data_IF_242697364095
#
_entry.id   IF_242697364095
#
_cell.length_a   1.000
_cell.length_b   1.000
_cell.length_c   1.000
_cell.angle_alpha   90.00
_cell.angle_beta   90.00
_cell.angle_gamma   90.00
#
_symmetry.space_group_name_H-M   'P 1'
#
loop_
_entity.id
_entity.type
_entity.pdbx_description
1 polymer ?
#
# COMPACT_ATOMS: atom_id res chain seq x y z
N UNK A 1 -12.98 -40.83 2.17
CA UNK A 1 -13.71 -40.76 0.46
C UNK A 1 -14.56 -39.31 0.30
N UNK A 2 -14.09 -38.52 -0.21
CA UNK A 2 -15.42 -37.15 -0.65
C UNK A 2 -14.47 -35.95 0.11
N UNK A 3 -13.70 -35.79 -0.18
CA UNK A 3 -13.00 -34.19 -0.50
C UNK A 3 -12.77 -33.68 -1.99
N UNK A 4 -13.31 -34.26 -2.82
CA UNK A 4 -12.34 -33.91 -4.40
C UNK A 4 -13.65 -33.24 -4.57
N UNK A 5 -14.81 -32.91 -4.66
CA UNK A 5 -15.98 -32.31 -5.14
C UNK A 5 -16.43 -31.00 -5.23
N UNK A 6 -15.95 -29.67 -5.71
CA UNK A 6 -16.68 -28.51 -5.30
C UNK A 6 -15.90 -27.56 -6.49
N UNK A 7 -15.54 -27.92 -7.71
CA UNK A 7 -15.65 -26.66 -8.48
C UNK A 7 -16.27 -26.67 -8.98
N UNK A 8 -17.25 -25.58 -8.75
CA UNK A 8 -18.22 -24.74 -9.15
C UNK A 8 -17.35 -24.28 -10.62
N UNK A 9 -17.69 -24.20 -12.00
CA UNK A 9 -17.56 -23.31 -12.82
C UNK A 9 -17.85 -21.97 -12.29
N UNK A 10 -16.59 -21.10 -12.72
CA UNK A 10 -17.36 -19.48 -12.56
C UNK A 10 -17.87 -19.38 -13.63
N UNK A 11 -19.35 -18.99 -13.27
CA UNK A 11 -20.47 -17.89 -14.17
C UNK A 11 -19.98 -17.05 -14.97
N UNK A 12 -20.55 -17.06 -16.41
CA UNK A 12 -19.16 -16.02 -17.15
C UNK A 12 -19.69 -14.38 -16.61
N UNK A 13 -20.45 -14.08 -15.57
CA UNK A 13 -21.03 -12.59 -15.27
C UNK A 13 -19.46 -12.68 -14.40
N UNK A 14 -18.78 -13.94 -13.35
CA UNK A 14 -17.91 -13.87 -12.53
C UNK A 14 -16.56 -13.64 -13.04
N UNK A 15 -16.41 -13.76 -14.53
CA UNK A 15 -15.18 -13.91 -14.84
C UNK A 15 -14.72 -12.62 -15.87
N UNK A 16 -15.98 -11.77 -15.85
CA UNK A 16 -15.95 -10.47 -16.16
C UNK A 16 -15.58 -9.21 -15.09
N UNK A 17 -16.23 -9.74 -13.99
CA UNK A 17 -15.65 -8.72 -13.04
C UNK A 17 -14.54 -8.99 -12.41
N UNK A 18 -14.41 -10.33 -12.62
CA UNK A 18 -12.69 -10.50 -12.21
C UNK A 18 -11.48 -10.07 -12.55
N UNK A 19 -11.44 -9.79 -14.16
CA UNK A 19 -10.86 -9.26 -15.34
C UNK A 19 -10.58 -7.73 -15.13
N UNK A 20 -11.95 -7.02 -14.57
CA UNK A 20 -11.63 -5.66 -14.49
C UNK A 20 -11.23 -4.85 -12.84
N UNK A 21 -11.12 -6.16 -12.51
CA UNK A 21 -10.74 -6.03 -10.94
C UNK A 21 -9.29 -6.29 -10.87
N UNK A 22 -8.88 -7.07 -11.62
CA UNK A 22 -7.45 -7.07 -12.19
C UNK A 22 -6.60 -6.18 -12.90
N UNK A 23 -7.57 -5.51 -13.74
CA UNK A 23 -7.29 -4.51 -14.54
C UNK A 23 -7.08 -3.26 -13.64
N UNK A 24 -7.83 -2.66 -12.79
CA UNK A 24 -8.02 -2.18 -11.55
C UNK A 24 -6.65 -1.85 -10.77
N UNK A 25 -6.51 -3.26 -10.46
CA UNK A 25 -5.48 -3.19 -9.57
C UNK A 25 -4.08 -2.65 -9.98
N UNK A 26 -4.23 -4.15 -11.41
CA UNK A 26 -3.00 -3.41 -11.86
C UNK A 26 -2.26 -2.07 -12.57
N UNK A 27 -3.53 -0.94 -13.31
CA UNK A 27 -3.80 0.21 -13.24
C UNK A 27 -3.27 0.98 -12.07
N UNK A 28 -3.97 1.22 -10.79
CA UNK A 28 -3.16 1.04 -10.03
C UNK A 28 -2.07 1.01 -9.75
N UNK A 29 -1.37 -0.22 -9.27
CA UNK A 29 0.13 -0.33 -9.23
C UNK A 29 0.59 0.50 -10.07
N UNK A 30 0.46 0.63 -11.12
CA UNK A 30 1.07 2.04 -12.41
C UNK A 30 1.44 3.32 -11.71
N UNK A 31 -0.31 3.55 -10.80
CA UNK A 31 -0.14 4.86 -10.97
C UNK A 31 0.37 5.04 -9.56
N UNK A 32 0.36 4.12 -8.20
CA UNK A 32 0.78 4.13 -7.21
C UNK A 32 2.73 4.78 -7.32
N UNK A 33 3.10 3.48 -8.52
CA UNK A 33 4.25 3.44 -8.98
C UNK A 33 5.10 4.63 -9.41
N UNK A 34 4.44 4.91 -10.73
CA UNK A 34 4.75 6.42 -11.23
C UNK A 34 4.50 7.80 -10.48
N UNK A 35 3.53 8.23 -9.64
CA UNK A 35 2.70 8.87 -9.21
C UNK A 35 3.57 9.46 -7.40
N UNK A 36 4.08 8.20 -7.05
CA UNK A 36 5.16 8.23 -5.69
C UNK A 36 6.40 8.50 -5.74
N UNK A 37 6.76 7.11 -7.35
CA UNK A 37 8.16 8.01 -7.74
C UNK A 37 8.85 9.22 -8.45
N UNK A 38 7.92 9.68 -9.07
CA UNK A 38 7.59 10.88 -9.89
C UNK A 38 7.67 12.21 -8.95
N UNK A 39 7.03 12.10 -7.94
CA UNK A 39 6.53 13.10 -7.06
C UNK A 39 8.20 13.50 -6.29
N UNK A 40 8.97 12.79 -6.00
CA UNK A 40 10.36 12.93 -6.07
C UNK A 40 11.38 13.50 -6.87
N UNK A 41 11.21 14.02 -7.84
CA UNK A 41 11.73 14.87 -8.57
C UNK A 41 10.84 16.57 -8.34
N UNK A 42 10.05 16.72 -7.48
CA UNK A 42 9.61 18.50 -7.51
C UNK A 42 9.57 18.39 -5.84
N UNK A 43 9.91 16.97 -4.95
CA UNK A 43 9.31 17.75 -3.91
C UNK A 43 10.16 16.87 -3.17
N UNK A 44 10.54 17.34 -1.77
CA UNK A 44 11.64 16.32 -0.95
C UNK A 44 11.32 15.37 -0.37
N UNK A 45 12.17 14.11 -0.45
CA UNK A 45 11.59 12.76 -0.55
C UNK A 45 10.92 12.59 0.95
N UNK A 46 11.33 12.92 2.12
CA UNK A 46 10.42 12.83 3.39
C UNK A 46 8.60 13.35 2.77
N UNK A 47 9.01 14.56 2.36
CA UNK A 47 7.26 15.24 2.17
C UNK A 47 6.83 14.46 1.12
N UNK A 48 7.23 13.50 0.09
CA UNK A 48 6.42 12.59 -0.78
C UNK A 48 5.94 11.53 0.29
N UNK A 49 7.28 10.76 0.80
CA UNK A 49 6.74 10.05 1.89
C UNK A 49 5.49 10.00 2.65
N UNK A 50 5.48 11.17 3.73
CA UNK A 50 4.66 11.41 4.34
C UNK A 50 3.08 11.53 3.61
N UNK A 51 2.90 12.54 2.09
CA UNK A 51 1.81 12.74 1.37
C UNK A 51 1.05 10.88 1.07
N UNK A 52 2.22 10.72 0.67
CA UNK A 52 2.00 9.01 0.20
C UNK A 52 1.49 7.95 1.36
N UNK A 53 1.78 8.18 2.62
CA UNK A 53 1.25 7.39 3.61
C UNK A 53 -0.42 8.14 4.02
N UNK A 54 -0.89 9.20 3.32
CA UNK A 54 -2.46 9.30 3.47
C UNK A 54 -3.20 8.65 2.66
N UNK A 55 -2.30 7.27 1.88
CA UNK A 55 -3.19 5.74 1.23
C UNK A 55 -4.23 5.82 2.32
N UNK A 56 -4.40 5.11 3.83
CA UNK A 56 -5.32 4.18 4.67
C UNK A 56 -6.60 5.80 4.55
N UNK A 57 -6.73 6.70 4.72
CA UNK A 57 -7.46 7.65 4.70
C UNK A 57 -8.34 7.17 3.29
N UNK A 58 -8.12 7.09 1.90
CA UNK A 58 -8.33 6.86 0.93
C UNK A 58 -8.81 5.47 0.22
N UNK A 59 -8.46 4.19 1.47
CA UNK A 59 -8.73 3.20 1.41
C UNK A 59 -10.02 3.10 2.66
N UNK A 60 -10.21 4.38 3.44
CA UNK A 60 -11.29 4.03 4.33
C UNK A 60 -12.52 5.24 3.65
N UNK A 61 -12.01 6.59 2.55
CA UNK A 61 -13.04 6.62 2.06
C UNK A 61 -13.86 6.19 0.71
N UNK A 62 -12.95 4.88 0.02
CA UNK A 62 -13.14 4.63 -0.88
C UNK A 62 -13.86 3.44 -0.80
N UNK A 63 -13.64 2.59 0.45
CA UNK A 63 -14.38 1.33 1.29
C UNK A 63 -15.76 2.12 1.77
N UNK A 64 -15.99 3.63 2.03
CA UNK A 64 -17.36 4.55 2.22
C UNK A 64 -18.06 4.23 0.92
N UNK A 65 -17.58 4.62 -0.21
CA UNK A 65 -18.66 5.26 -1.18
C UNK A 65 -18.58 3.68 -2.36
N UNK A 66 -17.71 2.53 -1.83
CA UNK A 66 -18.14 1.22 -2.96
C UNK A 66 -18.34 0.40 -2.17
N UNK A 67 -18.38 -0.54 -0.92
CA UNK A 67 -19.03 -1.04 0.04
C UNK A 67 -20.31 -0.55 1.09
N UNK A 68 -20.21 0.72 1.40
CA UNK A 68 -21.53 1.50 2.09
C UNK A 68 -20.84 1.87 3.76
N UNK A 69 -19.56 0.77 3.40
CA UNK A 69 -19.21 0.58 5.26
C UNK A 69 -18.38 2.15 5.89
N UNK A 70 -19.16 2.34 6.63
CA UNK A 70 -18.60 3.73 7.53
C UNK A 70 -18.06 3.05 8.58
N UNK A 71 -16.66 3.89 8.55
CA UNK A 71 -15.09 3.68 9.14
C UNK A 71 -15.92 4.25 10.58
N UNK A 72 -15.42 3.29 11.66
CA UNK A 72 -15.75 3.48 13.09
C UNK A 72 -14.76 4.68 13.66
N UNK A 73 -15.13 5.56 14.32
CA UNK A 73 -14.36 6.54 14.43
C UNK A 73 -13.01 6.71 15.29
N UNK A 74 -13.23 5.66 15.52
CA UNK A 74 -11.80 4.87 16.32
C UNK A 74 -10.43 4.94 15.17
N UNK A 75 -10.95 4.04 14.17
CA UNK A 75 -10.14 3.68 13.16
C UNK A 75 -9.69 5.04 12.16
N UNK A 76 -10.77 5.71 12.62
CA UNK A 76 -9.92 7.80 12.00
C UNK A 76 -9.44 7.95 12.91
N UNK A 77 -9.44 8.16 14.23
CA UNK A 77 -8.84 8.58 14.90
C UNK A 77 -7.30 7.61 15.29
N UNK A 78 -7.41 6.36 15.07
CA UNK A 78 -6.18 5.73 15.49
C UNK A 78 -5.14 5.88 13.72
N UNK A 79 -5.97 6.58 12.34
CA UNK A 79 -4.98 7.12 11.26
C UNK A 79 -4.35 8.44 11.67
N UNK A 80 -5.17 9.27 12.53
CA UNK A 80 -4.29 10.47 12.89
C UNK A 80 -3.57 10.53 13.41
N UNK A 81 -3.26 9.84 14.76
CA UNK A 81 -2.50 9.71 15.36
C UNK A 81 -1.19 8.80 14.83
N UNK A 82 -1.54 8.12 14.76
CA UNK A 82 -0.57 7.23 13.28
C UNK A 82 0.16 8.29 12.32
N UNK A 83 -0.78 9.01 11.12
CA UNK A 83 -0.21 10.22 10.51
C UNK A 83 0.94 11.12 11.25
N UNK A 84 -0.25 11.72 12.22
CA UNK A 84 0.99 12.92 12.82
C UNK A 84 1.95 12.39 13.71
N UNK A 85 2.15 11.10 14.10
CA UNK A 85 3.31 10.56 14.50
C UNK A 85 4.92 10.49 13.49
N UNK A 86 3.99 9.74 12.22
CA UNK A 86 4.68 9.65 10.94
C UNK A 86 5.03 11.12 10.67
N UNK A 87 4.40 12.45 11.04
CA UNK A 87 5.04 13.42 10.23
C UNK A 87 5.80 14.08 11.43
N UNK A 88 5.60 13.72 12.52
CA UNK A 88 6.99 13.93 13.53
C UNK A 88 8.24 12.98 12.89
N UNK A 89 8.01 11.97 12.65
CA UNK A 89 9.65 10.74 12.30
C UNK A 89 9.87 11.26 11.15
N UNK A 90 9.07 11.51 9.81
CA UNK A 90 10.02 12.07 8.76
C UNK A 90 10.33 13.81 9.01
N UNK A 91 9.95 14.30 9.78
CA UNK A 91 10.54 15.99 10.16
C UNK A 91 10.79 16.58 8.71
N UNK A 92 9.14 16.46 7.74
CA UNK A 92 9.48 16.90 6.27
C UNK A 92 9.70 18.53 6.27
N UNK A 93 10.73 19.01 5.47
CA UNK A 93 10.80 20.53 5.20
C UNK A 93 9.60 20.69 3.78
N UNK A 94 8.91 21.92 4.55
CA UNK A 94 8.21 22.55 3.46
C UNK A 94 8.63 23.37 2.73
N UNK A 95 10.07 23.42 2.42
CA UNK A 95 10.60 24.33 1.36
C UNK A 95 10.61 23.71 0.17
N UNK A 96 10.35 24.48 -0.94
CA UNK A 96 10.25 24.79 -2.14
C UNK A 96 8.97 23.38 -2.59
N UNK A 97 7.71 24.01 -2.07
CA UNK A 97 6.74 23.25 -2.62
C UNK A 97 6.33 23.49 -4.00
N UNK A 98 6.42 22.36 -5.07
CA UNK A 98 5.63 22.27 -6.66
C UNK A 98 4.48 21.32 -6.40
N UNK A 99 3.63 22.00 -6.74
CA UNK A 99 2.38 21.35 -6.59
C UNK A 99 2.01 20.31 -7.36
N UNK A 100 2.79 19.99 -8.54
CA UNK A 100 3.19 18.97 -9.25
C UNK A 100 3.61 18.15 -8.74
N UNK A 101 4.41 17.88 -7.64
CA UNK A 101 4.85 17.10 -6.90
C UNK A 101 3.84 16.40 -5.95
N UNK A 102 3.20 17.75 -5.07
CA UNK A 102 1.90 17.34 -4.30
C UNK A 102 0.92 15.97 -5.17
N UNK A 103 0.59 16.74 -6.44
CA UNK A 103 -0.34 16.17 -6.64
C UNK A 103 -0.07 14.37 -7.36
N UNK A 104 1.17 14.60 -8.06
CA UNK A 104 1.94 13.02 -8.03
C UNK A 104 1.77 12.32 -6.89
N UNK A 105 2.11 12.45 -5.70
CA UNK A 105 1.95 11.66 -4.79
C UNK A 105 0.98 11.64 -4.17
N UNK A 106 -0.18 12.43 -4.10
CA UNK A 106 -1.15 11.83 -3.83
C UNK A 106 -2.11 11.22 -4.84
N UNK A 107 -1.93 11.27 -6.20
CA UNK A 107 -2.37 10.26 -7.28
C UNK A 107 -1.54 8.58 -6.91
N UNK A 108 -0.49 9.22 -6.68
CA UNK A 108 0.28 7.40 -5.91
C UNK A 108 -0.40 6.62 -4.93
N UNK A 109 -1.40 7.64 -4.03
CA UNK A 109 -1.31 7.41 -2.51
C UNK A 109 -3.11 6.93 -2.85
N UNK A 110 -3.58 7.48 -4.04
CA UNK A 110 -4.96 7.20 -4.27
C UNK A 110 -5.04 5.72 -4.99
N UNK A 111 -3.71 5.59 -5.81
CA UNK A 111 -3.36 4.18 -6.72
C UNK A 111 -3.11 3.41 -5.76
N UNK A 112 -2.18 3.51 -4.46
CA UNK A 112 -2.38 2.37 -3.23
C UNK A 112 -3.32 2.10 -2.90
N UNK A 113 -4.67 2.74 -2.75
CA UNK A 113 -5.73 2.45 -1.77
C UNK A 113 -6.56 1.94 -3.09
N UNK A 114 -6.58 2.27 -4.45
CA UNK A 114 -7.17 1.08 -5.59
C UNK A 114 -6.29 -0.49 -5.84
N UNK A 115 -5.32 -0.51 -5.29
CA UNK A 115 -4.35 -1.40 -5.50
C UNK A 115 -5.02 -2.50 -4.10
N UNK A 116 -4.72 -1.64 -2.95
CA UNK A 116 -5.12 -2.47 -1.67
C UNK A 116 -6.65 -3.24 -1.70
N UNK A 117 -7.78 -2.15 -1.99
CA UNK A 117 -8.94 -2.52 -2.07
C UNK A 117 -9.32 -3.80 -3.63
N UNK A 118 -8.61 -3.13 -4.50
CA UNK A 118 -8.85 -4.63 -5.77
C UNK A 118 -8.19 -5.52 -5.76
N UNK A 119 -7.31 -5.13 -4.51
CA UNK A 119 -6.58 -6.94 -4.11
C UNK A 119 -7.37 -7.34 -3.52
N UNK A 120 -7.90 -6.94 -2.09
CA UNK A 120 -8.93 -7.58 -1.36
C UNK A 120 -10.14 -8.50 -1.87
N UNK A 121 -10.69 -7.55 -3.15
CA UNK A 121 -11.81 -8.53 -3.71
C UNK A 121 -11.38 -9.27 -4.83
N UNK A 122 -10.37 -9.09 -5.38
CA UNK A 122 -10.10 -9.94 -6.15
C UNK A 122 -9.18 -11.31 -5.22
N UNK A 123 -8.55 -11.31 -4.82
CA UNK A 123 -7.97 -12.36 -4.03
C UNK A 123 -9.72 -13.44 -3.33
N UNK A 124 -10.51 -13.32 -3.04
CA UNK A 124 -11.41 -13.87 -3.08
C UNK A 124 -12.27 -14.78 -3.99
N UNK A 125 -11.28 -14.24 -5.19
CA UNK A 125 -11.87 -15.17 -6.55
C UNK A 125 -10.92 -15.49 -7.44
N UNK A 126 -9.63 -15.47 -6.88
CA UNK A 126 -8.67 -15.79 -7.91
C UNK A 126 -7.51 -16.54 -6.49
N UNK A 127 -6.52 -17.18 -7.16
CA UNK A 127 -5.34 -17.03 -6.16
C UNK A 127 -4.67 -15.95 -6.07
N UNK A 128 -3.90 -15.85 -4.88
CA UNK A 128 -3.37 -14.67 -4.49
C UNK A 128 -1.83 -14.80 -5.81
N UNK A 129 -1.00 -15.80 -6.12
CA UNK A 129 -0.34 -15.82 -7.27
C UNK A 129 -0.47 -15.25 -8.34
N UNK A 130 -1.56 -15.96 -8.92
CA UNK A 130 -2.42 -15.30 -9.80
C UNK A 130 -2.41 -14.45 -9.76
N UNK A 131 -3.06 -13.50 -9.02
CA UNK A 131 -3.56 -12.31 -9.45
C UNK A 131 -2.25 -11.52 -8.74
N UNK A 132 -1.28 -11.45 -8.07
CA UNK A 132 -0.18 -10.75 -8.06
C UNK A 132 0.25 -11.01 -9.46
N UNK A 133 0.58 -12.13 -10.59
CA UNK A 133 0.91 -12.00 -11.60
C UNK A 133 0.50 -11.04 -12.67
N UNK A 134 -0.66 -11.46 -12.63
CA UNK A 134 -1.61 -10.75 -13.68
C UNK A 134 -1.68 -8.88 -13.44
N UNK A 135 -1.94 -8.65 -12.34
CA UNK A 135 -1.90 -7.33 -11.60
C UNK A 135 -0.85 -6.63 -11.98
N UNK A 136 0.75 -7.61 -11.69
CA UNK A 136 2.05 -6.69 -11.84
C UNK A 136 2.40 -6.65 -13.60
N UNK A 137 1.10 -7.88 -14.01
CA UNK A 137 1.85 -7.52 -15.68
C UNK A 137 1.07 -6.16 -16.07
N UNK A 138 -0.41 -6.01 -15.62
CA UNK A 138 -0.87 -5.02 -16.31
C UNK A 138 -0.18 -3.55 -15.83
N UNK A 139 0.28 -3.47 -14.37
CA UNK A 139 1.18 -2.64 -14.23
C UNK A 139 2.60 -2.15 -14.75
N UNK A 140 3.40 -3.09 -14.83
CA UNK A 140 4.29 -3.17 -15.56
C UNK A 140 4.27 -2.90 -16.96
N UNK A 141 3.28 -3.53 -18.24
CA UNK A 141 3.27 -2.89 -19.10
C UNK A 141 2.98 -1.54 -19.65
N UNK A 142 2.00 -1.14 -18.58
CA UNK A 142 1.53 0.61 -18.34
C UNK A 142 2.89 1.53 -17.87
N UNK A 143 3.81 1.33 -17.05
CA UNK A 143 4.45 1.80 -16.68
C UNK A 143 5.59 1.37 -17.40
N UNK A 144 6.17 0.77 -18.44
CA UNK A 144 7.02 0.10 -19.82
C UNK A 144 6.65 1.15 -20.46
N UNK A 145 5.33 1.19 -20.87
CA UNK A 145 4.74 1.99 -22.24
C UNK A 145 5.15 3.42 -22.11
N UNK A 146 5.12 4.02 -20.37
CA UNK A 146 5.03 5.47 -20.11
C UNK A 146 6.84 5.25 -20.31
N UNK A 147 7.33 4.84 -19.83
CA UNK A 147 8.51 4.97 -19.75
C UNK A 147 9.32 5.04 -20.82
N UNK A 148 9.01 4.11 -22.47
CA UNK A 148 9.63 4.69 -23.36
C UNK A 148 9.07 5.58 -24.04
N UNK A 149 7.78 6.44 -23.86
CA UNK A 149 6.95 7.19 -24.40
C UNK A 149 7.45 8.73 -23.61
N UNK A 150 8.23 8.48 -22.71
CA UNK A 150 8.89 10.11 -22.14
C UNK A 150 10.41 9.94 -22.27
N UNK A 151 10.70 8.64 -23.31
CA UNK A 151 11.91 8.51 -23.31
C UNK A 151 13.13 8.84 -21.93
N UNK A 152 12.56 8.28 -20.82
CA UNK A 152 13.18 8.12 -19.58
C UNK A 152 13.43 6.86 -18.84
N UNK A 153 13.40 5.60 -20.11
CA UNK A 153 14.30 3.87 -19.17
C UNK A 153 15.44 4.25 -19.80
N UNK A 154 15.97 3.48 -18.52
CA UNK A 154 17.15 3.66 -18.67
C UNK A 154 17.76 2.18 -17.50
N UNK A 155 18.32 1.14 -18.09
CA UNK A 155 19.03 0.40 -17.47
C UNK A 155 20.65 0.78 -16.67
N UNK A 156 20.71 -0.22 -15.69
CA UNK A 156 21.48 -0.29 -14.44
C UNK A 156 22.87 -0.29 -15.67
N UNK A 157 23.92 0.46 -15.36
CA UNK A 157 25.34 -0.02 -15.91
C UNK A 157 26.46 -0.76 -15.29
N UNK A 158 25.94 -1.18 -14.27
CA UNK A 158 26.38 -1.75 -12.91
C UNK A 158 26.40 -3.07 -13.02
N UNK A 159 27.11 -3.97 -12.61
CA UNK A 159 26.21 -5.70 -12.00
C UNK A 159 25.83 -5.20 -10.64
N UNK A 160 26.31 -4.28 -10.05
CA UNK A 160 25.37 -4.00 -8.56
C UNK A 160 24.41 -3.50 -8.54
N UNK A 161 24.42 -2.47 -9.56
CA UNK A 161 23.01 -2.03 -9.95
C UNK A 161 21.68 -3.21 -10.04
N UNK A 162 22.29 -4.34 -11.23
CA UNK A 162 21.51 -5.46 -11.68
C UNK A 162 21.32 -6.41 -10.16
N UNK A 163 22.11 -6.62 -9.28
CA UNK A 163 21.65 -7.52 -8.21
C UNK A 163 20.58 -6.40 -7.48
N UNK A 164 20.54 -5.27 -7.25
CA UNK A 164 19.47 -4.25 -6.68
C UNK A 164 18.52 -4.41 -7.11
N UNK A 165 18.20 -4.41 -8.41
CA UNK A 165 16.94 -4.55 -9.41
C UNK A 165 16.62 -6.12 -9.36
N UNK A 166 17.28 -7.12 -8.78
CA UNK A 166 16.98 -8.61 -8.89
C UNK A 166 16.24 -8.99 -7.52
N UNK A 167 16.79 -8.07 -6.42
CA UNK A 167 16.65 -7.92 -5.33
C UNK A 167 15.20 -7.21 -4.82
N UNK A 168 15.42 -6.07 -5.47
CA UNK A 168 14.13 -5.33 -5.29
C UNK A 168 12.88 -6.10 -6.51
N UNK A 169 12.69 -6.37 -7.10
CA UNK A 169 11.75 -7.86 -7.77
C UNK A 169 11.30 -8.65 -6.73
N UNK A 170 11.99 -9.72 -6.09
CA UNK A 170 12.27 -10.35 -5.33
C UNK A 170 11.34 -10.10 -4.04
N UNK A 171 11.89 -9.22 -3.38
CA UNK A 171 11.48 -8.80 -2.63
C UNK A 171 10.04 -8.31 -2.05
N UNK A 172 9.48 -7.51 -3.31
CA UNK A 172 8.38 -6.57 -4.06
C UNK A 172 7.04 -8.00 -4.00
N UNK A 173 7.36 -8.96 -4.48
CA UNK A 173 6.85 -9.84 -4.86
C UNK A 173 6.10 -10.79 -3.94
N UNK A 174 7.17 -11.39 -2.73
CA UNK A 174 6.89 -10.91 -1.25
C UNK A 174 6.22 -10.49 -0.88
N UNK A 175 6.61 -8.96 -0.59
CA UNK A 175 5.21 -8.45 0.09
C UNK A 175 4.02 -7.98 -0.36
N UNK A 176 4.36 -8.07 -1.85
CA UNK A 176 2.93 -8.23 -2.57
C UNK A 176 1.80 -9.60 -2.09
N UNK A 177 2.39 -10.61 -2.04
CA UNK A 177 1.35 -12.10 -1.75
C UNK A 177 1.46 -12.44 0.01
N UNK A 178 2.09 -11.07 0.54
CA UNK A 178 2.10 -11.39 2.02
C UNK A 178 0.36 -9.73 2.53
N UNK A 179 0.82 -8.93 1.38
CA UNK A 179 0.02 -8.15 1.25
C UNK A 179 -1.62 -7.94 1.27
N UNK A 180 -1.64 -9.08 0.00
CA UNK A 180 -3.17 -9.44 -0.22
C UNK A 180 -3.40 -10.64 0.69
N UNK A 181 -2.45 -11.48 0.87
CA UNK A 181 -2.92 -12.43 2.24
C UNK A 181 -2.95 -11.31 3.74
N UNK A 182 -2.79 -10.54 3.99
CA UNK A 182 -3.43 -9.64 4.97
C UNK A 182 -4.78 -9.08 5.05
N UNK A 183 -4.77 -8.47 3.83
CA UNK A 183 -6.01 -7.96 3.80
C UNK A 183 -7.33 -9.03 3.35
N UNK A 184 -7.06 -10.72 3.03
CA UNK A 184 -7.79 -11.37 2.82
C UNK A 184 -8.46 -11.91 4.63
N UNK A 185 -7.34 -11.88 5.54
CA UNK A 185 -7.98 -12.45 6.51
C UNK A 185 -8.30 -10.77 7.41
N UNK A 186 -7.75 -9.59 7.18
CA UNK A 186 -8.36 -8.36 8.19
C UNK A 186 -8.60 -7.65 7.50
N UNK A 187 -9.15 -7.96 6.14
CA UNK A 187 -9.41 -6.69 5.13
C UNK A 187 -8.67 -5.37 4.98
N UNK A 188 -9.10 -4.64 3.53
CA UNK A 188 -8.56 -3.86 2.96
C UNK A 188 -8.14 -2.48 4.47
N UNK A 189 -9.04 -2.03 4.73
CA UNK A 189 -9.34 -0.93 5.64
C UNK A 189 -8.11 -1.08 7.34
N UNK A 190 -7.97 -2.74 7.41
CA UNK A 190 -7.38 -2.59 8.81
C UNK A 190 -5.98 -2.81 8.10
N UNK A 191 -5.50 -3.46 7.08
CA UNK A 191 -4.09 -3.51 6.33
C UNK A 191 -4.00 -2.27 5.98
N UNK A 192 -4.22 -1.59 5.43
CA UNK A 192 -3.81 -0.31 5.13
C UNK A 192 -3.39 0.80 6.41
N UNK A 193 -3.50 0.40 7.09
CA UNK A 193 -3.78 1.14 8.61
C UNK A 193 -2.46 0.43 9.58
N UNK A 194 -1.89 -0.76 9.23
CA UNK A 194 -0.94 -1.50 9.47
C UNK A 194 0.40 -1.44 9.03
N UNK A 195 0.10 -0.79 7.54
CA UNK A 195 1.34 -0.48 6.59
C UNK A 195 2.02 0.83 6.94
N UNK A 196 1.43 1.43 8.07
CA UNK A 196 1.79 2.01 8.32
C UNK A 196 3.31 2.72 9.62
N UNK A 197 2.96 1.26 10.11
CA UNK A 197 4.45 0.94 10.39
C UNK A 197 5.42 0.66 9.62
N UNK A 198 5.35 0.43 7.88
CA UNK A 198 6.65 0.49 7.23
C UNK A 198 7.53 1.66 7.62
N UNK A 199 7.49 3.00 7.53
CA UNK A 199 8.47 3.99 7.69
C UNK A 199 9.58 3.36 9.24
N UNK A 200 8.53 2.83 9.86
CA UNK A 200 9.28 2.49 11.38
C UNK A 200 10.35 1.56 11.70
N UNK A 201 9.90 0.28 10.61
CA UNK A 201 10.55 -0.67 10.23
C UNK A 201 11.63 -0.47 9.35
N UNK A 202 11.49 0.43 8.20
CA UNK A 202 12.40 1.14 7.28
C UNK A 202 13.89 1.93 8.83
N UNK A 203 13.06 2.62 8.80
CA UNK A 203 14.16 3.21 9.90
C UNK A 203 14.33 2.85 11.25
N UNK A 204 14.23 1.39 11.86
CA UNK A 204 15.14 0.69 12.46
C UNK A 204 16.03 -0.17 11.79
N UNK A 205 15.66 -0.97 10.82
CA UNK A 205 16.72 -1.56 10.10
C UNK A 205 17.93 -0.49 9.13
N UNK A 206 17.73 0.80 8.66
CA UNK A 206 18.52 1.90 9.20
C UNK A 206 19.65 1.92 10.07
N UNK A 207 19.30 2.02 11.32
CA UNK A 207 20.13 1.78 12.24
C UNK A 207 20.83 1.04 12.81
N UNK A 208 19.63 -0.10 12.77
CA UNK A 208 20.99 -1.68 12.95
C UNK A 208 22.14 -1.97 11.66
N UNK A 209 21.74 -1.61 10.40
CA UNK A 209 22.49 -1.80 9.35
C UNK A 209 23.47 -0.92 8.67
N UNK A 210 23.00 0.19 9.22
CA UNK A 210 23.81 1.53 8.47
C UNK A 210 24.33 1.93 9.73
N UNK A 211 24.16 1.82 10.98
CA UNK A 211 24.48 2.34 12.41
C UNK A 211 23.85 4.36 12.42
N UNK A 212 22.59 4.64 11.77
CA UNK A 212 22.16 5.47 11.90
C UNK A 212 22.06 6.09 13.24
N UNK A 213 21.67 7.47 14.01
CA UNK A 213 21.45 7.23 14.97
C UNK A 213 19.91 8.25 15.28
N UNK A 214 18.98 7.94 15.49
CA UNK A 214 17.73 8.58 15.95
C UNK A 214 17.72 9.75 16.87
N UNK A 215 17.30 10.87 16.18
CA UNK A 215 16.89 12.15 16.83
C UNK A 215 15.63 11.87 17.57
N UNK A 216 15.87 12.65 19.00
CA UNK A 216 14.84 12.43 19.59
C UNK A 216 13.07 12.88 19.19
N UNK A 217 13.10 13.83 17.92
CA UNK A 217 11.55 13.61 17.73
C UNK A 217 11.25 12.84 16.88
N UNK A 218 12.12 11.74 16.32
CA UNK A 218 12.13 10.67 15.18
C UNK A 218 11.27 9.61 16.05
N UNK A 219 12.36 9.53 17.54
CA UNK A 219 11.78 8.59 18.58
C UNK A 219 10.41 8.42 19.38
N UNK A 220 10.51 10.36 19.39
CA UNK A 220 8.87 9.91 19.78
C UNK A 220 8.07 9.93 18.29
N UNK A 221 8.21 10.23 17.69
CA UNK A 221 7.01 10.35 16.26
C UNK A 221 7.07 8.62 15.84
N UNK A 222 7.96 8.13 15.84
CA UNK A 222 7.58 6.09 16.02
C UNK A 222 6.90 5.71 17.00
N UNK A 223 7.19 6.17 18.29
CA UNK A 223 6.19 5.51 19.38
C UNK A 223 4.56 6.18 19.56
N UNK A 224 4.37 7.15 18.91
CA UNK A 224 3.16 7.74 18.30
C UNK A 224 2.41 7.19 17.51
N UNK A 225 3.01 6.94 16.41
CA UNK A 225 2.86 5.52 15.29
C UNK A 225 2.22 4.56 16.56
N UNK A 226 3.09 3.91 17.09
CA UNK A 226 2.58 2.36 17.76
C UNK A 226 1.64 2.73 17.98
N UNK A 227 1.40 3.86 19.10
CA UNK A 227 0.19 3.46 19.77
C UNK A 227 -0.86 4.11 18.95
N UNK A 228 -0.85 4.27 17.77
CA UNK A 228 -1.89 4.55 16.98
C UNK A 228 -2.60 3.48 16.15
N UNK A 229 -1.03 2.63 15.96
CA UNK A 229 -1.40 1.20 15.23
C UNK A 229 -2.22 0.34 16.45
N UNK A 230 -1.55 0.34 17.81
CA UNK A 230 -2.52 -0.28 18.65
C UNK A 230 -3.98 0.16 18.85
N UNK A 231 -4.24 1.10 19.18
CA UNK A 231 -5.56 1.48 18.77
C UNK A 231 -6.10 1.43 17.79
N UNK A 232 -5.57 0.81 16.81
CA UNK A 232 -6.24 0.21 15.24
C UNK A 232 -6.71 -1.60 15.58
N UNK A 233 -5.87 -1.94 16.65
CA UNK A 233 -5.58 -3.17 16.47
C UNK A 233 -6.92 -4.01 17.92
N UNK A 234 -7.07 -2.88 18.87
CA UNK A 234 -7.49 -3.33 20.19
C UNK A 234 -9.70 -3.44 19.32
N UNK A 235 -9.46 -3.14 18.60
CA UNK A 235 -10.72 -2.18 18.07
C UNK A 235 -11.41 -3.41 17.09
N UNK A 236 -10.71 -4.29 15.94
CA UNK A 236 -10.88 -5.55 14.99
C UNK A 236 -11.05 -6.63 16.77
N UNK A 237 -10.50 -7.10 17.66
CA UNK A 237 -10.81 -8.08 19.05
C UNK A 237 -12.27 -7.72 19.35
N UNK A 238 -12.55 -6.54 19.63
CA UNK A 238 -14.22 -6.44 20.43
C UNK A 238 -15.24 -6.17 18.96
N UNK A 239 -15.05 -6.42 17.93
CA UNK A 239 -16.20 -6.18 16.94
C UNK A 239 -16.26 -7.80 16.45
N UNK A 240 -15.05 -8.52 16.43
CA UNK A 240 -15.33 -9.93 15.91
C UNK A 240 -15.81 -10.72 17.09
N UNK A 241 -15.90 -10.32 18.51
CA UNK A 241 -16.55 -10.72 19.09
C UNK A 241 -17.99 -10.93 19.64
N UNK A 242 -18.40 -9.34 19.02
CA UNK A 242 -20.17 -8.85 19.08
C UNK A 242 -20.45 -9.80 17.77
N UNK A 243 -19.65 -10.02 16.70
CA UNK A 243 -21.19 -10.32 15.61
C UNK A 243 -20.62 -11.83 15.43
N UNK A 244 -20.11 -12.20 16.92
CA UNK A 244 -20.16 -13.86 16.85
C UNK A 244 -21.66 -14.00 17.79
N UNK A 245 -22.04 -13.35 18.48
CA UNK A 245 -22.33 -13.45 19.84
C UNK A 245 -23.89 -13.10 19.20
N UNK A 246 -24.16 -12.39 17.76
CA UNK A 246 -25.98 -12.04 17.53
C UNK A 246 -26.14 -13.31 16.32
#
# INVERSE_FOLDING_TARGET
KNLLSGKSKPESSNTWRLRILILVTGISIAVMSLGYLGSVKYIPVSLSVLLFFTFPFWVLLLNYFIDGEVPPRLKILAFVIAFFGLALTLGPTMQDLDWRGIALVLAGALGSAGMIIGGAKSVQLISMRNLVFFSNTVGAVLVGIILLLTDTFSLSQTPLGWAGIASICVLFVFGQLSLFAATRHIGSAQTSIMLNLEPFISISAAMLLLGERLELSQSLGALVVIIGLFLASDLTRKFSISSKNE
#
